data_IF_017314159447
#
_entry.id   IF_017314159447
#
_cell.length_a   1.000
_cell.length_b   1.000
_cell.length_c   1.000
_cell.angle_alpha   90.00
_cell.angle_beta   90.00
_cell.angle_gamma   90.00
#
_symmetry.space_group_name_H-M   'P 1'
#
loop_
_entity.id
_entity.type
_entity.pdbx_description
1 polymer ?
#
# COMPACT_ATOMS: atom_id res chain seq x y z
N UNK A 1 10.11 0.11 -17.34
CA UNK A 1 9.70 -0.17 -15.93
C UNK A 1 9.63 -1.48 -15.75
N UNK A 2 10.07 -1.98 -14.14
CA UNK A 2 10.51 -3.53 -14.36
C UNK A 2 9.33 -4.05 -13.94
N UNK A 3 9.36 -5.33 -14.57
CA UNK A 3 7.72 -6.06 -14.50
C UNK A 3 7.91 -7.37 -13.25
N UNK A 4 7.01 -7.73 -12.29
CA UNK A 4 7.07 -8.42 -11.15
C UNK A 4 5.95 -9.31 -11.46
N UNK A 5 6.23 -10.98 -10.79
CA UNK A 5 5.52 -11.57 -10.86
C UNK A 5 4.69 -11.84 -9.98
N UNK A 6 3.06 -12.06 -10.44
CA UNK A 6 2.14 -12.15 -9.19
C UNK A 6 2.16 -13.01 -7.71
N UNK A 7 2.17 -12.38 -7.12
CA UNK A 7 2.44 -13.00 -5.42
C UNK A 7 1.67 -14.45 -5.93
N UNK A 8 2.16 -15.69 -5.21
CA UNK A 8 0.93 -16.89 -4.86
C UNK A 8 0.44 -16.61 -3.75
N UNK A 9 -0.67 -16.45 -3.32
CA UNK A 9 -1.18 -16.58 -2.01
C UNK A 9 -0.90 -17.87 -1.23
N UNK A 10 -0.60 -18.40 -2.01
CA UNK A 10 -0.76 -20.14 -1.06
C UNK A 10 0.85 -20.60 -0.30
N UNK A 11 1.79 -19.42 -1.21
CA UNK A 11 3.47 -19.38 -0.67
C UNK A 11 3.82 -17.94 -0.17
N UNK A 12 3.24 -17.06 -0.45
CA UNK A 12 3.73 -15.67 0.01
C UNK A 12 4.44 -15.61 1.56
N UNK A 13 3.58 -15.95 2.31
CA UNK A 13 4.05 -16.05 3.42
C UNK A 13 5.24 -17.21 4.09
N UNK A 14 6.29 -17.64 3.01
CA UNK A 14 7.30 -18.70 3.33
C UNK A 14 8.41 -17.93 1.89
N UNK A 15 7.67 -16.77 1.27
CA UNK A 15 8.91 -16.16 0.32
C UNK A 15 9.86 -15.61 1.26
N UNK A 16 11.28 -15.38 0.44
CA UNK A 16 12.80 -15.46 0.85
C UNK A 16 12.83 -14.08 1.19
N UNK A 17 11.69 -13.12 0.02
CA UNK A 17 11.76 -11.37 0.19
C UNK A 17 10.69 -11.06 1.00
N UNK A 18 10.04 -11.96 2.04
CA UNK A 18 9.14 -11.29 2.85
C UNK A 18 9.86 -10.15 3.89
N UNK A 19 9.71 -9.39 4.22
CA UNK A 19 10.50 -8.85 4.94
C UNK A 19 9.35 -8.18 6.49
N UNK A 20 8.34 -7.96 6.15
CA UNK A 20 7.30 -7.98 7.09
C UNK A 20 5.77 -8.35 6.56
N UNK A 21 4.70 -8.87 7.72
CA UNK A 21 3.34 -8.81 7.57
C UNK A 21 2.26 -8.49 8.66
N UNK A 22 1.51 -7.92 8.01
CA UNK A 22 0.30 -6.81 8.93
C UNK A 22 -1.37 -7.45 8.85
N UNK A 23 -1.43 -8.57 9.88
CA UNK A 23 -2.79 -8.38 9.60
C UNK A 23 -4.07 -7.66 9.30
N UNK A 24 -5.17 -7.73 8.31
CA UNK A 24 -6.29 -6.77 8.59
C UNK A 24 -6.82 -6.21 9.43
N UNK A 25 -7.28 -5.64 9.68
CA UNK A 25 -8.16 -4.41 10.72
C UNK A 25 -9.31 -5.39 10.78
N UNK A 26 -9.82 -5.56 9.68
CA UNK A 26 -11.52 -6.15 9.62
C UNK A 26 -11.60 -7.35 9.01
N UNK A 27 -10.49 -7.91 8.44
CA UNK A 27 -10.67 -9.63 7.84
C UNK A 27 -9.50 -10.33 8.09
N UNK A 28 -10.05 -11.04 9.54
CA UNK A 28 -8.84 -11.90 10.27
C UNK A 28 -8.18 -13.11 9.19
N UNK A 29 -9.13 -13.38 7.87
CA UNK A 29 -8.37 -14.02 7.20
C UNK A 29 -7.37 -13.79 5.66
N UNK A 30 -7.31 -12.10 5.95
CA UNK A 30 -6.56 -11.29 5.05
C UNK A 30 -5.61 -11.05 5.85
N UNK A 31 -4.05 -11.08 5.04
CA UNK A 31 -2.95 -10.46 5.38
C UNK A 31 -2.09 -9.44 4.77
N UNK A 32 -1.52 -8.81 4.77
CA UNK A 32 -0.56 -7.48 4.04
C UNK A 32 0.94 -8.20 4.31
N UNK A 33 1.36 -8.91 2.98
CA UNK A 33 2.67 -8.59 3.16
C UNK A 33 3.32 -7.73 2.41
N UNK A 34 4.85 -7.44 3.29
CA UNK A 34 5.28 -6.75 2.06
C UNK A 34 6.83 -7.38 1.85
N UNK A 35 7.32 -7.62 0.68
CA UNK A 35 8.47 -8.44 0.34
C UNK A 35 9.28 -6.85 -0.46
N UNK A 36 10.53 -7.51 -0.25
CA UNK A 36 11.72 -6.82 -1.00
C UNK A 36 12.48 -7.21 -1.63
N UNK A 37 11.98 -7.08 -3.21
CA UNK A 37 12.44 -8.10 -4.67
C UNK A 37 13.49 -7.13 -5.34
N UNK A 38 14.98 -7.23 -5.36
CA UNK A 38 15.88 -6.29 -5.52
C UNK A 38 15.36 -4.58 -4.99
N UNK A 39 15.89 -3.43 -5.68
CA UNK A 39 15.00 -1.82 -5.13
C UNK A 39 13.82 -1.75 -4.98
N UNK A 40 12.69 -2.83 -4.86
CA UNK A 40 11.01 -2.43 -4.70
C UNK A 40 10.36 -3.26 -3.93
N UNK A 41 9.63 -2.91 -3.29
CA UNK A 41 8.58 -2.89 -2.45
C UNK A 41 7.37 -3.70 -2.96
N UNK A 42 6.83 -4.82 -3.34
CA UNK A 42 5.81 -5.02 -3.55
C UNK A 42 4.96 -5.32 -2.00
N UNK A 43 4.02 -4.16 -2.02
CA UNK A 43 2.90 -4.52 -0.95
C UNK A 43 1.76 -5.53 -1.71
N UNK A 44 1.67 -6.41 -0.86
CA UNK A 44 0.76 -7.85 -1.25
C UNK A 44 -0.65 -8.10 -0.63
N UNK A 45 -1.19 -8.55 -1.18
CA UNK A 45 -2.32 -9.66 -0.09
C UNK A 45 -3.21 -10.45 -0.35
N UNK A 46 -3.56 -11.50 0.47
CA UNK A 46 -3.82 -12.29 0.11
C UNK A 46 -5.22 -12.85 1.27
N UNK A 47 -6.08 -13.41 0.79
CA UNK A 47 -7.48 -13.60 1.40
C UNK A 47 -7.69 -15.17 1.06
N UNK A 48 -8.36 -15.82 2.37
CA UNK A 48 -9.04 -17.11 1.38
C UNK A 48 -10.99 -16.54 1.66
N UNK A 49 -11.74 -16.60 0.05
CA UNK A 49 -12.70 -16.26 0.24
C UNK A 49 -13.46 -17.06 0.33
N UNK A 50 -15.23 -17.16 0.15
CA UNK A 50 -16.07 -18.04 0.46
C UNK A 50 -17.21 -17.28 -0.48
N UNK A 51 -17.66 -17.64 -1.18
CA UNK A 51 -18.55 -16.93 -1.91
C UNK A 51 -20.17 -17.65 -1.44
N UNK A 52 -20.91 -16.78 -0.66
CA UNK A 52 -21.91 -16.97 0.05
C UNK A 52 -23.09 -17.81 -0.77
N UNK A 53 -23.45 -17.40 -1.57
CA UNK A 53 -24.13 -17.96 -2.91
C UNK A 53 -24.01 -19.39 -3.47
N UNK A 54 -23.09 -20.12 -3.91
CA UNK A 54 -22.64 -21.18 -4.13
C UNK A 54 -21.65 -22.25 -3.46
N UNK A 55 -20.86 -21.13 -2.32
CA UNK A 55 -20.23 -21.80 -1.56
C UNK A 55 -18.94 -22.23 -2.24
N UNK A 56 -18.46 -22.27 -3.19
CA UNK A 56 -17.21 -22.37 -3.60
C UNK A 56 -16.12 -21.31 -3.35
N UNK A 57 -15.08 -21.88 -2.79
CA UNK A 57 -14.10 -20.79 -2.19
C UNK A 57 -12.70 -20.81 -3.18
N UNK A 58 -12.16 -19.36 -3.24
CA UNK A 58 -11.05 -19.35 -3.66
C UNK A 58 -10.07 -18.49 -2.84
N UNK A 59 -8.69 -18.06 -3.28
CA UNK A 59 -7.95 -17.41 -3.11
C UNK A 59 -7.74 -16.12 -3.53
N UNK A 60 -8.05 -15.17 -2.95
CA UNK A 60 -8.27 -13.49 -3.52
C UNK A 60 -6.81 -12.87 -4.02
N UNK A 61 -5.86 -12.83 -4.22
CA UNK A 61 -4.98 -11.98 -4.57
C UNK A 61 -4.70 -10.53 -5.35
N UNK A 62 -4.45 -9.43 -4.68
CA UNK A 62 -3.68 -8.45 -5.19
C UNK A 62 -2.18 -7.55 -4.51
N UNK A 63 -1.76 -7.17 -5.26
CA UNK A 63 -0.38 -6.57 -5.37
C UNK A 63 0.03 -5.07 -5.89
N UNK A 64 0.81 -4.23 -5.12
CA UNK A 64 1.12 -3.03 -5.93
C UNK A 64 2.55 -3.09 -5.70
N UNK A 65 3.37 -2.61 -6.54
CA UNK A 65 4.96 -2.18 -6.83
C UNK A 65 5.20 -0.98 -6.33
N UNK A 66 6.35 -0.79 -6.03
CA UNK A 66 7.02 0.38 -6.08
C UNK A 66 8.30 0.57 -5.60
N UNK A 67 9.52 1.37 -6.35
CA UNK A 67 10.73 1.75 -5.87
C UNK A 67 10.58 1.84 -3.68
N UNK A 68 11.66 1.01 -3.80
CA UNK A 68 11.34 1.09 -2.05
C UNK A 68 11.84 2.04 -1.07
N UNK A 69 12.39 3.37 -1.89
CA UNK A 69 12.61 4.68 -1.20
C UNK A 69 11.05 5.10 -1.54
N UNK A 70 9.98 4.64 -2.10
CA UNK A 70 8.59 5.18 -1.97
C UNK A 70 7.94 5.06 -1.01
N UNK A 71 8.48 4.04 0.06
CA UNK A 71 7.42 4.31 1.02
C UNK A 71 7.96 5.00 2.22
N UNK A 72 9.45 5.68 2.02
CA UNK A 72 10.06 7.05 2.27
C UNK A 72 8.77 8.35 1.86
N UNK A 73 8.86 8.15 0.79
CA UNK A 73 8.27 9.12 -0.03
C UNK A 73 6.45 9.54 0.82
N UNK A 74 5.91 8.08 0.86
CA UNK A 74 4.59 8.05 1.11
C UNK A 74 4.35 8.83 2.72
N UNK A 75 5.22 7.99 3.80
CA UNK A 75 5.11 8.42 4.99
C UNK A 75 5.59 10.12 4.85
N UNK A 76 6.76 10.31 4.21
CA UNK A 76 6.81 11.59 4.22
C UNK A 76 5.58 12.86 3.83
N UNK A 77 5.10 11.97 2.69
CA UNK A 77 3.87 12.98 2.13
C UNK A 77 3.23 13.02 3.01
N UNK A 78 2.58 12.02 3.93
CA UNK A 78 1.26 11.88 4.40
C UNK A 78 1.93 12.77 5.91
N UNK A 79 2.87 13.34 6.70
CA UNK A 79 3.62 13.94 7.56
C UNK A 79 3.69 15.07 7.11
N UNK A 80 4.10 15.93 6.26
CA UNK A 80 4.31 17.17 5.47
C UNK A 80 3.57 17.69 4.49
N UNK A 81 2.81 16.99 4.22
CA UNK A 81 1.23 17.11 3.37
C UNK A 81 -0.15 17.25 3.63
N UNK A 82 -0.30 15.79 4.31
CA UNK A 82 -1.89 16.12 4.67
C UNK A 82 -1.86 16.20 6.25
N UNK A 83 -0.72 16.19 7.58
CA UNK A 83 -1.20 16.34 8.38
C UNK A 83 -0.79 18.12 8.83
N UNK A 84 -0.35 18.59 7.86
CA UNK A 84 0.33 20.29 8.06
C UNK A 84 -1.00 21.19 7.48
N UNK A 85 -1.70 22.30 8.16
CA UNK A 85 -2.03 23.09 7.77
C UNK A 85 -1.34 23.25 5.96
N UNK A 86 -1.87 24.48 5.50
CA UNK A 86 -1.29 25.17 4.38
C UNK A 86 -0.13 26.46 4.82
N UNK A 87 -0.65 26.55 5.54
CA UNK A 87 0.72 27.58 5.88
C UNK A 87 2.18 26.65 6.66
N UNK A 88 2.14 25.58 7.35
CA UNK A 88 3.03 24.67 7.71
C UNK A 88 3.49 24.11 6.52
N UNK A 89 3.20 24.04 5.18
CA UNK A 89 4.05 23.64 4.04
C UNK A 89 3.13 21.86 3.61
N UNK A 90 1.44 22.15 4.34
CA UNK A 90 0.32 21.42 3.85
C UNK A 90 -0.32 21.49 2.30
N UNK A 91 -1.25 20.34 2.01
CA UNK A 91 -1.39 21.02 1.20
C UNK A 91 -2.69 22.14 1.07
N UNK A 92 -3.00 22.91 -0.07
CA UNK A 92 -3.75 23.57 -0.41
C UNK A 92 -5.20 23.11 -0.38
N UNK A 93 -6.14 24.59 0.51
CA UNK A 93 -7.65 24.04 0.73
C UNK A 93 -8.13 23.82 -0.78
N UNK A 94 -8.77 22.60 -0.63
CA UNK A 94 -9.83 21.68 -2.15
C UNK A 94 -8.59 20.65 -3.00
N UNK A 95 -7.37 20.17 -2.48
CA UNK A 95 -6.72 19.21 -3.09
C UNK A 95 -6.63 18.23 -1.97
N UNK A 96 -6.48 16.96 -2.53
CA UNK A 96 -7.13 15.79 -1.73
C UNK A 96 -5.68 14.99 -2.07
N UNK A 97 -4.71 15.08 -2.67
CA UNK A 97 -3.59 14.63 -3.24
C UNK A 97 -2.26 15.34 -3.40
N UNK A 98 -1.19 14.48 -3.73
CA UNK A 98 0.09 14.83 -3.93
C UNK A 98 0.76 13.86 -4.98
N UNK A 99 1.64 14.40 -5.64
CA UNK A 99 2.06 13.35 -6.55
C UNK A 99 4.00 13.70 -6.54
N UNK A 100 4.48 12.61 -6.86
CA UNK A 100 5.85 12.83 -6.80
C UNK A 100 6.71 11.48 -7.49
N UNK A 101 8.19 12.02 -8.08
CA UNK A 101 8.60 10.84 -8.82
C UNK A 101 9.85 10.35 -7.64
N UNK A 102 9.63 9.01 -7.95
CA UNK A 102 10.75 8.26 -7.22
C UNK A 102 11.46 7.22 -8.22
N UNK A 103 13.08 7.38 -7.82
CA UNK A 103 13.42 6.26 -8.75
C UNK A 103 13.18 6.55 -10.25
N UNK A 104 12.72 7.33 -10.77
CA UNK A 104 11.91 7.23 -12.11
C UNK A 104 10.09 7.13 -12.43
N UNK A 105 10.03 6.83 -10.95
CA UNK A 105 8.46 6.23 -11.59
C UNK A 105 7.72 7.27 -10.69
N UNK A 106 6.37 7.62 -11.13
CA UNK A 106 5.74 8.33 -10.59
C UNK A 106 4.58 7.60 -9.21
N UNK A 107 4.75 8.16 -8.55
CA UNK A 107 3.60 7.99 -6.61
C UNK A 107 2.88 8.83 -6.38
N UNK A 108 1.64 8.43 -6.30
CA UNK A 108 0.56 9.32 -5.88
C UNK A 108 -0.18 9.05 -4.29
N UNK A 109 -0.16 9.98 -3.53
CA UNK A 109 -0.74 9.50 -2.45
C UNK A 109 -2.60 10.60 -2.78
N UNK A 110 -3.18 9.87 -2.32
CA UNK A 110 -4.81 10.27 -2.15
C UNK A 110 -5.88 10.32 -0.68
N UNK A 111 -6.01 11.45 -0.45
CA UNK A 111 -6.83 11.31 0.92
C UNK A 111 -8.05 10.24 -0.01
N UNK A 112 -8.63 9.07 0.18
CA UNK A 112 -10.22 8.78 0.34
C UNK A 112 -10.92 9.17 1.53
N UNK A 113 -12.21 9.14 0.85
CA UNK A 113 -12.81 9.98 1.84
C UNK A 113 -14.45 8.55 2.45
N UNK A 114 -14.14 7.45 1.63
CA UNK A 114 -15.52 6.17 2.20
C UNK A 114 -14.57 5.32 2.04
N UNK A 115 -13.11 4.95 2.73
CA UNK A 115 -12.17 3.89 2.44
C UNK A 115 -12.88 2.56 3.16
N UNK A 116 -13.53 2.33 4.08
CA UNK A 116 -14.05 1.45 4.70
C UNK A 116 -15.59 0.93 3.76
N UNK A 117 -16.50 2.01 3.45
CA UNK A 117 -17.73 1.82 2.46
C UNK A 117 -18.89 2.10 3.36
N UNK A 118 -18.59 2.59 5.13
CA UNK A 118 -19.34 2.92 6.04
C UNK A 118 -19.20 5.05 5.86
N UNK A 119 -18.37 5.97 5.33
CA UNK A 119 -17.79 7.44 5.21
C UNK A 119 -16.78 7.45 5.53
N UNK A 120 -15.92 6.10 6.33
CA UNK A 120 -14.60 6.51 6.81
C UNK A 120 -14.14 6.31 6.21
N UNK A 121 -12.52 7.63 6.89
CA UNK A 121 -11.81 7.97 5.99
C UNK A 121 -10.31 6.94 5.56
N UNK A 122 -9.97 7.63 4.97
CA UNK A 122 -8.46 6.74 4.44
C UNK A 122 -7.60 6.99 3.70
N UNK A 123 -6.32 6.43 3.04
CA UNK A 123 -5.84 6.95 1.96
C UNK A 123 -5.70 6.05 1.13
N UNK A 124 -5.23 6.65 -0.29
CA UNK A 124 -4.95 5.72 -1.47
C UNK A 124 -3.60 6.27 -1.63
N UNK A 125 -2.80 4.84 -1.65
CA UNK A 125 -1.03 5.04 -2.05
C UNK A 125 -1.75 4.13 -3.72
N UNK A 126 -1.15 5.04 -4.68
CA UNK A 126 -1.17 4.65 -6.30
C UNK A 126 0.35 4.90 -7.20
N UNK A 127 0.40 3.76 -7.73
CA UNK A 127 1.58 3.82 -8.27
C UNK A 127 1.12 3.99 -10.18
N UNK A 128 1.15 5.23 -10.17
CA UNK A 128 0.56 5.77 -11.70
C UNK A 128 1.13 4.98 -13.00
N UNK A 129 2.65 4.81 -12.61
CA UNK A 129 3.17 4.13 -14.28
C UNK A 129 3.08 2.92 -14.22
N UNK A 130 2.31 1.84 -13.52
CA UNK A 130 1.91 0.81 -12.78
C UNK A 130 0.56 0.63 -13.15
N UNK A 131 -0.10 -0.24 -14.40
CA UNK A 131 -1.28 -0.64 -14.52
C UNK A 131 -2.05 -1.88 -13.96
N UNK A 132 -3.13 -1.85 -13.43
CA UNK A 132 -4.29 -2.73 -13.63
C UNK A 132 -3.86 -3.73 -14.96
N UNK A 133 -3.83 -4.99 -14.47
CA UNK A 133 -3.94 -5.89 -16.18
C UNK A 133 -5.56 -6.08 -16.82
N UNK A 134 -5.19 -5.44 -18.39
CA UNK A 134 -6.41 -5.20 -18.88
C UNK A 134 -6.97 -4.07 -18.89
N UNK A 135 -6.33 -2.77 -17.97
CA UNK A 135 -7.27 -1.62 -17.58
C UNK A 135 -6.71 -0.89 -17.29
N UNK A 136 -6.78 0.70 -17.50
CA UNK A 136 -6.50 2.05 -18.30
C UNK A 136 -5.80 2.54 -16.65
N UNK A 137 -6.65 1.74 -15.23
CA UNK A 137 -6.34 2.23 -14.24
C UNK A 137 -5.02 1.96 -13.99
N UNK A 138 -4.46 2.93 -12.96
CA UNK A 138 -3.29 2.42 -12.40
C UNK A 138 -3.55 1.58 -11.21
N UNK A 139 -2.47 0.63 -10.44
CA UNK A 139 -2.28 -0.08 -9.36
C UNK A 139 -2.71 0.45 -7.98
N UNK A 140 -3.59 0.46 -7.17
CA UNK A 140 -3.52 1.55 -6.13
C UNK A 140 -3.83 0.17 -4.90
N UNK A 141 -3.46 0.86 -3.91
CA UNK A 141 -4.08 0.22 -2.99
C UNK A 141 -4.50 1.86 -1.71
N UNK A 142 -6.23 1.28 -1.37
CA UNK A 142 -6.44 2.01 -0.19
C UNK A 142 -6.54 1.44 1.18
N UNK A 143 -6.00 2.33 1.77
CA UNK A 143 -5.83 1.88 3.29
C UNK A 143 -7.35 2.64 4.30
N UNK A 144 -7.70 2.16 5.18
CA UNK A 144 -8.85 3.08 6.20
C UNK A 144 -7.76 3.79 7.02
N UNK A 145 -8.60 4.65 7.56
CA UNK A 145 -7.55 5.18 8.92
C UNK A 145 -7.32 4.77 9.45
N UNK A 146 -8.31 3.70 10.13
CA UNK A 146 -7.86 2.26 11.21
C UNK A 146 -6.80 1.68 10.67
N UNK A 147 -7.28 1.01 10.05
CA UNK A 147 -5.96 0.20 9.32
C UNK A 147 -5.06 1.03 9.34
N UNK A 148 -4.22 2.19 8.81
CA UNK A 148 -3.17 2.80 8.77
C UNK A 148 -2.23 3.40 10.05
N UNK A 149 -3.33 3.65 11.16
CA UNK A 149 -3.09 4.30 11.75
C UNK A 149 -3.23 3.86 13.40
N UNK A 150 -3.76 2.61 13.73
CA UNK A 150 -4.29 1.90 14.61
C UNK A 150 -3.97 0.41 15.18
N UNK A 151 -3.77 -0.27 13.74
CA UNK A 151 -3.49 -1.23 13.57
C UNK A 151 -1.73 -2.11 13.20
N UNK A 152 -1.18 -1.32 13.33
CA UNK A 152 0.57 -1.08 13.19
C UNK A 152 0.84 -1.30 11.77
N UNK A 153 0.10 -0.47 10.89
CA UNK A 153 0.20 -0.64 9.51
C UNK A 153 1.23 0.70 9.24
N UNK A 154 1.26 1.64 9.30
CA UNK A 154 1.91 2.95 9.51
C UNK A 154 3.56 2.73 10.57
N UNK A 155 3.19 1.79 11.48
CA UNK A 155 4.50 1.71 12.65
C UNK A 155 5.16 0.45 11.54
N UNK A 156 4.94 -0.32 10.89
CA UNK A 156 5.61 -1.42 10.05
C UNK A 156 6.24 -0.82 8.46
N UNK A 157 5.29 0.32 8.50
CA UNK A 157 5.87 0.92 7.33
C UNK A 157 7.18 2.06 7.79
N UNK A 158 7.17 2.21 9.17
CA UNK A 158 7.80 3.53 9.73
C UNK A 158 9.20 2.41 9.82
N UNK A 159 9.26 1.24 9.95
CA UNK A 159 10.20 0.54 10.52
C UNK A 159 10.91 -0.04 9.31
N UNK A 160 10.16 -0.38 8.21
CA UNK A 160 10.62 -1.29 7.52
C UNK A 160 11.58 0.53 6.26
N UNK A 161 10.85 1.58 6.01
CA UNK A 161 11.84 2.81 5.71
C UNK A 161 13.05 3.08 6.44
N UNK A 162 13.05 2.88 7.86
CA UNK A 162 14.65 3.10 8.81
C UNK A 162 15.34 1.99 8.24
N UNK A 163 14.81 0.99 7.68
CA UNK A 163 16.05 -0.11 7.98
C UNK A 163 16.22 0.26 6.24
N UNK A 164 15.16 0.37 5.08
CA UNK A 164 16.04 1.17 3.99
C UNK A 164 17.55 2.32 4.29
N UNK A 165 16.74 2.80 4.71
CA UNK A 165 17.51 4.09 5.23
C UNK A 165 19.16 4.13 5.59
N UNK A 166 19.20 3.11 6.33
CA UNK A 166 20.24 2.24 7.45
C UNK A 166 20.92 1.61 6.10
N UNK A 167 20.30 0.90 5.23
CA UNK A 167 20.85 0.00 4.09
C UNK A 167 21.20 -1.47 4.64
N UNK A 168 19.98 -1.77 5.84
CA UNK A 168 19.50 -2.69 6.05
C UNK A 168 18.30 -4.06 5.30
N UNK A 169 17.91 -2.81 4.03
CA UNK A 169 17.27 -3.36 3.35
C UNK A 169 17.19 -3.09 2.18
#
# INVERSE_FOLDING_TARGET
>A
MKQFKEINPLTVAQDPNLIATVPDDEETTKNFYFLLVDDYIILATAKYFTDKLDGESEWLHYQIEFPKYGLRWFLDTLEGKFFKTEAEGGLPKGTFNDEGLVDGERLKLRRAFNADGNDGGGYAFITLDRKEPESVWSKSYTFTDSLLFEHGMIDTMKLIAKKIDLGQL
#
